data_IF_479559847219
#
_entry.id   IF_479559847219
#
_cell.length_a   1.000
_cell.length_b   1.000
_cell.length_c   1.000
_cell.angle_alpha   90.00
_cell.angle_beta   90.00
_cell.angle_gamma   90.00
#
_symmetry.space_group_name_H-M   'P 1'
#
loop_
_entity.id
_entity.type
_entity.pdbx_description
1 polymer ?
#
# COMPACT_ATOMS: atom_id res chain seq x y z
N UNK A 1 -0.10 27.04 -10.63
CA UNK A 1 -0.99 26.10 -11.00
C UNK A 1 -0.60 24.90 -10.61
N UNK A 2 -1.23 24.22 -9.40
CA UNK A 2 -0.56 22.68 -9.16
C UNK A 2 -0.84 21.79 -10.07
N UNK A 3 0.10 20.85 -10.29
CA UNK A 3 0.48 19.88 -11.00
C UNK A 3 -0.37 18.99 -10.45
N UNK A 4 -1.42 18.73 -10.66
CA UNK A 4 -1.93 16.66 -10.53
C UNK A 4 -1.11 15.64 -10.83
N UNK A 5 -0.62 15.29 -9.85
CA UNK A 5 0.10 13.73 -10.26
C UNK A 5 -0.76 12.87 -10.15
N UNK A 6 -0.89 11.82 -11.37
CA UNK A 6 -1.74 10.65 -11.04
C UNK A 6 -1.55 9.56 -10.26
N UNK A 7 -2.08 9.19 -9.36
CA UNK A 7 -2.15 8.32 -8.34
C UNK A 7 -2.27 6.98 -8.19
N UNK A 8 -2.03 6.03 -7.65
CA UNK A 8 -2.84 4.65 -7.91
C UNK A 8 -2.88 4.39 -6.44
N UNK A 9 -4.15 3.80 -5.75
CA UNK A 9 -4.35 3.39 -4.84
C UNK A 9 -4.65 1.81 -4.50
N UNK A 10 -3.82 1.64 -3.81
CA UNK A 10 -3.61 0.36 -3.23
C UNK A 10 -4.14 -0.12 -2.27
N UNK A 11 -4.47 -1.72 -1.99
CA UNK A 11 -5.42 -2.15 -1.07
C UNK A 11 -3.50 -3.13 -0.15
N UNK A 12 -4.07 -3.43 1.21
CA UNK A 12 -2.96 -3.81 2.26
C UNK A 12 -2.55 -5.08 1.84
N UNK A 13 -3.87 -6.01 2.38
CA UNK A 13 -4.03 -7.03 2.50
C UNK A 13 -4.41 -7.88 0.90
N UNK A 14 -3.96 -8.90 0.81
CA UNK A 14 -3.86 -9.26 -0.53
C UNK A 14 -3.55 -8.59 -1.90
N UNK A 15 -3.09 -7.52 -1.81
CA UNK A 15 -2.45 -6.96 -2.77
C UNK A 15 -1.03 -6.52 -2.75
N UNK A 16 -0.92 -6.19 -1.23
CA UNK A 16 0.31 -5.50 -0.90
C UNK A 16 1.64 -6.87 0.07
N UNK A 17 0.87 -7.64 1.05
CA UNK A 17 0.83 -8.66 1.65
C UNK A 17 -0.36 -9.76 0.96
N UNK A 18 0.34 -10.70 1.52
CA UNK A 18 -0.44 -12.18 1.36
C UNK A 18 -1.33 -12.05 2.64
N UNK A 19 -2.81 -12.28 2.52
CA UNK A 19 -3.36 -12.30 3.73
C UNK A 19 -4.06 -13.62 3.68
N UNK A 20 -2.95 -13.79 5.05
CA UNK A 20 -2.93 -14.79 6.24
C UNK A 20 -4.16 -14.65 7.03
N UNK A 21 -5.29 -13.78 7.04
CA UNK A 21 -6.73 -13.72 7.74
C UNK A 21 -6.22 -13.12 8.97
N UNK A 22 -6.20 -11.89 9.20
CA UNK A 22 -5.54 -10.97 10.64
C UNK A 22 -4.14 -11.23 10.46
N UNK A 23 -3.29 -10.51 10.11
CA UNK A 23 -1.87 -9.79 9.91
C UNK A 23 -1.80 -8.58 11.17
N UNK A 24 -1.32 -8.79 12.15
CA UNK A 24 -1.43 -7.86 13.16
C UNK A 24 0.39 -8.39 13.99
N UNK A 25 1.02 -8.85 13.30
CA UNK A 25 2.36 -9.13 13.88
C UNK A 25 3.27 -9.22 12.54
N UNK A 26 4.13 -7.89 12.76
CA UNK A 26 5.35 -7.63 11.45
C UNK A 26 5.85 -9.20 11.19
N UNK A 27 6.02 -10.00 11.76
CA UNK A 27 6.44 -11.40 11.47
C UNK A 27 5.68 -12.21 10.38
N UNK A 28 4.08 -12.08 10.37
CA UNK A 28 3.20 -12.70 8.96
C UNK A 28 3.01 -12.03 8.28
N UNK A 29 4.24 -10.45 7.91
CA UNK A 29 3.72 -9.44 6.97
C UNK A 29 4.83 -9.94 5.88
N UNK A 30 3.97 -10.75 4.75
CA UNK A 30 4.86 -11.56 3.83
C UNK A 30 4.29 -10.97 2.48
N UNK A 31 4.90 -10.16 1.45
CA UNK A 31 4.69 -9.09 0.87
C UNK A 31 4.52 -10.22 -0.45
N UNK A 32 3.76 -10.37 -1.16
CA UNK A 32 3.28 -10.72 -2.17
C UNK A 32 4.35 -10.58 -3.84
N UNK A 33 4.91 -11.59 -3.97
CA UNK A 33 6.03 -11.91 -4.87
C UNK A 33 5.92 -10.66 -6.11
N UNK A 34 7.17 -10.13 -6.32
CA UNK A 34 7.36 -9.20 -7.38
C UNK A 34 6.26 -7.98 -6.89
N UNK A 35 5.32 -7.38 -5.88
CA UNK A 35 4.75 -6.64 -5.93
C UNK A 35 5.76 -5.22 -4.94
N UNK A 36 6.93 -5.29 -4.89
CA UNK A 36 7.87 -4.30 -4.37
C UNK A 36 8.32 -3.81 -6.15
N UNK A 37 8.92 -4.62 -6.61
CA UNK A 37 9.50 -4.37 -8.20
C UNK A 37 8.21 -4.06 -9.23
N UNK A 38 6.77 -4.17 -8.84
CA UNK A 38 5.67 -3.54 -9.67
C UNK A 38 5.10 -1.95 -8.83
N UNK A 39 5.70 -1.64 -7.76
CA UNK A 39 5.34 -0.45 -7.04
C UNK A 39 6.39 0.09 -7.46
N UNK A 40 8.14 -0.07 -7.72
CA UNK A 40 9.22 0.38 -7.71
C UNK A 40 9.11 0.94 -9.75
N UNK A 41 8.40 0.30 -10.45
CA UNK A 41 8.08 0.69 -11.64
C UNK A 41 7.12 1.78 -11.77
N UNK A 42 5.66 1.40 -11.00
CA UNK A 42 4.98 2.92 -11.11
C UNK A 42 5.43 3.99 -10.52
N UNK A 43 6.20 3.90 -9.91
CA UNK A 43 6.84 5.66 -8.96
C UNK A 43 7.60 5.88 -10.43
N UNK A 44 8.70 4.99 -10.92
CA UNK A 44 9.53 5.42 -12.09
C UNK A 44 8.60 6.14 -13.34
N UNK A 45 6.88 5.14 -13.40
CA UNK A 45 6.17 6.03 -14.59
C UNK A 45 6.00 7.34 -13.60
N UNK A 46 5.73 7.89 -13.19
CA UNK A 46 5.55 8.99 -12.24
C UNK A 46 3.97 8.65 -11.44
N UNK A 47 3.57 7.91 -10.96
CA UNK A 47 2.66 7.75 -10.31
C UNK A 47 2.41 7.61 -9.20
N UNK A 48 1.78 8.83 -8.53
CA UNK A 48 2.01 8.33 -6.58
C UNK A 48 1.22 7.14 -6.18
N UNK A 49 1.94 6.57 -4.80
CA UNK A 49 1.71 5.38 -4.26
C UNK A 49 0.67 5.77 -2.95
N UNK A 50 -0.39 5.10 -2.94
CA UNK A 50 -1.29 5.46 -2.03
C UNK A 50 -1.75 4.13 -1.50
N UNK A 51 -1.89 4.07 0.26
CA UNK A 51 -2.97 2.73 0.69
C UNK A 51 -3.80 3.14 1.10
N UNK A 52 -4.85 2.39 0.31
CA UNK A 52 -6.09 3.28 1.35
C UNK A 52 -6.93 1.79 1.96
N UNK A 53 -6.19 2.33 3.35
CA UNK A 53 -7.33 1.54 4.27
C UNK A 53 -8.06 2.41 4.70
N UNK A 54 -9.55 1.70 4.98
CA UNK A 54 -10.23 2.86 5.99
C UNK A 54 -10.07 3.01 7.38
N UNK A 55 -10.56 3.56 8.41
CA UNK A 55 -8.88 3.96 8.79
C UNK A 55 -8.95 3.67 10.21
N UNK A 56 -7.35 3.54 10.39
CA UNK A 56 -7.01 3.59 12.28
C UNK A 56 -7.77 4.72 13.16
N UNK A 57 -8.78 4.97 13.53
CA UNK A 57 -9.38 5.41 14.39
C UNK A 57 -8.83 5.41 15.71
N UNK A 58 -7.43 6.28 16.00
CA UNK A 58 -7.67 6.66 17.69
C UNK A 58 -7.01 7.94 17.54
N UNK A 59 -7.31 8.67 18.00
CA UNK A 59 -6.69 9.79 18.10
C UNK A 59 -6.67 10.24 19.56
N UNK A 60 -5.52 10.04 20.75
CA UNK A 60 -5.74 10.52 21.93
C UNK A 60 -5.30 11.93 21.76
N UNK A 61 -5.93 13.06 22.19
CA UNK A 61 -5.11 14.36 22.87
C UNK A 61 -3.93 14.38 23.73
#
# INVERSE_FOLDING_TARGET
MAMSVPAIFLDRDGTINVDHGYVHEIDNFEFIDGVIDAMRQLKEMGYALGAGDQPVRYRPR
#
